data_IF_127831507211
#
_entry.id   IF_127831507211
#
_cell.length_a   1.000
_cell.length_b   1.000
_cell.length_c   1.000
_cell.angle_alpha   90.00
_cell.angle_beta   90.00
_cell.angle_gamma   90.00
#
_symmetry.space_group_name_H-M   'P 1'
#
loop_
_entity.id
_entity.type
_entity.pdbx_description
1 polymer ?
#
# COMPACT_ATOMS: atom_id res chain seq x y z
N UNK A 1 -35.63 3.68 -15.13
CA UNK A 1 -35.08 2.69 -15.99
C UNK A 1 -34.09 2.90 -14.86
N UNK A 2 -33.14 1.89 -14.38
CA UNK A 2 -32.47 1.71 -13.58
C UNK A 2 -30.68 1.49 -14.51
N UNK A 3 -29.37 2.34 -14.01
CA UNK A 3 -28.74 2.29 -14.93
C UNK A 3 -27.98 1.09 -14.84
N UNK A 4 -27.83 0.29 -15.97
CA UNK A 4 -27.49 -1.19 -15.93
C UNK A 4 -25.45 -0.49 -15.61
N UNK A 5 -24.93 -1.23 -14.58
CA UNK A 5 -23.81 -1.22 -14.28
C UNK A 5 -22.98 -1.91 -15.83
N UNK A 6 -22.16 -0.92 -16.25
CA UNK A 6 -21.16 -1.75 -17.15
C UNK A 6 -20.11 -1.99 -16.56
N UNK A 7 -19.75 -3.10 -16.91
CA UNK A 7 -18.10 -4.47 -16.55
C UNK A 7 -17.28 -4.16 -16.16
N UNK A 8 -16.37 -3.72 -15.28
CA UNK A 8 -15.50 -3.25 -15.22
C UNK A 8 -14.12 -3.43 -16.40
N UNK A 9 -13.20 -2.38 -16.29
CA UNK A 9 -12.38 -2.82 -17.33
C UNK A 9 -11.66 -4.19 -16.62
N UNK A 10 -10.66 -4.56 -17.39
CA UNK A 10 -9.94 -5.77 -17.37
C UNK A 10 -8.79 -5.51 -16.45
N UNK A 11 -8.41 -3.75 -16.47
CA UNK A 11 -7.12 -3.40 -15.80
C UNK A 11 -7.68 -3.24 -14.22
N UNK A 12 -8.94 -2.85 -14.29
CA UNK A 12 -9.37 -2.49 -12.93
C UNK A 12 -9.51 -3.71 -12.30
N UNK A 13 -9.81 -4.89 -13.13
CA UNK A 13 -10.47 -6.37 -12.19
C UNK A 13 -8.51 -6.82 -11.73
N UNK A 14 -7.60 -6.88 -12.61
CA UNK A 14 -6.57 -6.64 -12.50
C UNK A 14 -5.85 -6.15 -10.76
N UNK A 15 -5.97 -5.08 -10.98
CA UNK A 15 -5.78 -4.03 -9.85
C UNK A 15 -6.55 -4.28 -8.54
N UNK A 16 -7.86 -4.87 -8.72
CA UNK A 16 -8.22 -5.56 -7.71
C UNK A 16 -7.77 -6.63 -6.87
N UNK A 17 -7.44 -7.58 -8.26
CA UNK A 17 -6.88 -8.52 -7.66
C UNK A 17 -5.56 -8.72 -6.70
N UNK A 18 -4.43 -7.76 -7.81
CA UNK A 18 -3.33 -6.93 -7.04
C UNK A 18 -3.48 -6.60 -5.26
N UNK A 19 -4.24 -5.57 -5.41
CA UNK A 19 -4.81 -5.48 -4.25
C UNK A 19 -5.28 -6.19 -2.91
N UNK A 20 -5.84 -7.43 -3.45
CA UNK A 20 -6.17 -8.83 -2.30
C UNK A 20 -4.92 -8.89 -2.22
N UNK A 21 -4.06 -9.52 -3.07
CA UNK A 21 -2.78 -10.15 -2.67
C UNK A 21 -1.50 -9.47 -1.80
N UNK A 22 -1.75 -8.39 -1.96
CA UNK A 22 -1.11 -7.38 -1.01
C UNK A 22 -1.44 -7.88 0.36
N UNK A 23 -2.57 -7.57 0.17
CA UNK A 23 -3.78 -7.42 1.96
C UNK A 23 -3.30 -9.12 2.27
N UNK A 24 -3.30 -10.03 2.30
CA UNK A 24 -3.16 -11.80 2.37
C UNK A 24 -1.93 -11.70 2.54
N UNK A 25 -0.79 -11.55 1.73
CA UNK A 25 0.45 -11.70 1.87
C UNK A 25 0.97 -13.21 1.29
N UNK A 26 0.42 -13.22 0.23
CA UNK A 26 0.19 -14.60 0.17
C UNK A 26 -0.03 -15.07 -1.83
N UNK A 27 0.99 -13.98 -2.44
CA UNK A 27 1.15 -13.78 -3.75
C UNK A 27 2.34 -15.07 -3.92
N UNK A 28 1.89 -15.98 -5.05
CA UNK A 28 2.49 -17.17 -5.59
C UNK A 28 2.91 -16.68 -6.97
N UNK A 29 4.10 -17.69 -7.28
CA UNK A 29 4.32 -16.86 -8.61
C UNK A 29 3.73 -17.67 -9.65
N UNK A 30 2.91 -18.03 -9.67
CA UNK A 30 2.02 -18.55 -10.55
C UNK A 30 0.92 -17.72 -11.08
N UNK A 31 0.34 -17.29 -9.98
CA UNK A 31 -0.72 -15.95 -10.06
C UNK A 31 0.32 -14.92 -10.39
N UNK A 32 1.35 -14.44 -10.31
CA UNK A 32 2.29 -12.78 -10.53
C UNK A 32 2.22 -13.47 -12.12
N UNK A 33 3.27 -14.41 -12.45
CA UNK A 33 3.32 -14.93 -13.65
C UNK A 33 2.28 -14.63 -15.12
N UNK A 34 1.00 -15.11 -14.22
CA UNK A 34 -0.33 -14.95 -15.25
C UNK A 34 -0.93 -13.30 -14.90
N UNK A 35 -0.64 -13.16 -14.10
CA UNK A 35 -1.39 -11.47 -13.94
C UNK A 35 -0.36 -10.16 -14.96
N UNK A 36 1.16 -11.00 -14.70
CA UNK A 36 2.05 -10.14 -15.96
C UNK A 36 1.98 -10.48 -17.39
N UNK A 37 1.38 -11.27 -17.54
CA UNK A 37 1.18 -11.91 -18.97
C UNK A 37 0.25 -11.15 -19.27
N UNK A 38 -0.97 -10.94 -18.51
CA UNK A 38 -2.90 -10.26 -18.81
C UNK A 38 -2.03 -8.92 -19.05
N UNK A 39 -1.16 -7.77 -18.24
CA UNK A 39 -0.85 -6.69 -18.35
C UNK A 39 0.42 -6.29 -19.36
N UNK A 40 0.99 -7.20 -20.26
CA UNK A 40 1.64 -6.97 -21.40
C UNK A 40 0.23 -6.86 -22.49
N UNK A 41 -0.67 -7.90 -22.28
CA UNK A 41 -1.38 -7.76 -23.42
C UNK A 41 -2.15 -6.58 -23.10
N UNK A 42 -2.57 -5.71 -22.18
CA UNK A 42 -3.29 -4.66 -22.12
C UNK A 42 -2.77 -3.40 -22.62
N UNK A 43 -0.93 -3.51 -22.59
CA UNK A 43 0.06 -2.18 -23.24
C UNK A 43 -0.73 -2.12 -24.52
N UNK A 44 -1.50 -3.09 -25.13
CA UNK A 44 -1.79 -2.63 -26.68
C UNK A 44 -2.97 -1.81 -26.56
N UNK A 45 -3.81 -1.78 -25.64
CA UNK A 45 -4.82 -0.85 -25.88
C UNK A 45 -4.70 0.18 -24.61
N UNK A 46 -4.21 0.25 -23.05
CA UNK A 46 -4.40 0.76 -22.68
C UNK A 46 -2.91 1.01 -21.45
N UNK A 47 -1.80 1.90 -21.74
CA UNK A 47 -0.61 2.22 -21.72
C UNK A 47 -0.50 2.30 -20.00
N UNK A 48 -0.99 2.94 -19.62
CA UNK A 48 -1.46 3.55 -18.20
C UNK A 48 -1.73 2.59 -17.44
N UNK A 49 -2.86 1.95 -17.37
CA UNK A 49 -3.19 0.35 -16.81
C UNK A 49 -2.19 -0.97 -16.38
N UNK A 50 -1.62 -1.07 -18.37
CA UNK A 50 -0.57 -2.17 -18.35
C UNK A 50 0.41 -1.58 -17.01
N UNK A 51 1.27 -0.18 -17.41
CA UNK A 51 2.04 0.06 -16.48
C UNK A 51 2.16 0.41 -15.19
N UNK A 52 0.92 0.87 -14.78
CA UNK A 52 0.46 0.38 -13.32
C UNK A 52 0.42 -0.96 -12.41
N UNK A 53 -0.28 -1.47 -13.24
CA UNK A 53 -0.18 -3.18 -13.07
C UNK A 53 1.42 -3.59 -12.90
N UNK A 54 2.22 -3.31 -14.03
CA UNK A 54 3.45 -4.00 -14.21
C UNK A 54 4.60 -3.33 -12.46
N UNK A 55 4.78 -1.90 -12.34
CA UNK A 55 4.56 -1.56 -11.16
C UNK A 55 4.57 -2.05 -10.07
N UNK A 56 2.85 -2.45 -9.59
CA UNK A 56 2.32 -3.39 -8.82
C UNK A 56 3.02 -4.51 -8.76
N UNK A 57 2.91 -5.43 -9.50
CA UNK A 57 3.28 -6.88 -9.75
C UNK A 57 5.10 -6.48 -8.99
N UNK A 58 6.08 -5.84 -9.93
CA UNK A 58 7.31 -5.14 -9.76
C UNK A 58 7.28 -5.01 -7.95
N UNK A 59 6.49 -4.73 -7.48
CA UNK A 59 6.69 -3.93 -6.07
C UNK A 59 6.19 -5.83 -5.30
N UNK A 60 5.58 -6.18 -5.49
CA UNK A 60 5.08 -7.43 -4.72
C UNK A 60 6.59 -8.57 -4.98
N UNK A 61 7.13 -8.49 -6.07
CA UNK A 61 8.74 -9.08 -6.41
C UNK A 61 9.43 -8.72 -5.82
N UNK A 62 9.41 -7.17 -5.04
CA UNK A 62 10.90 -6.69 -4.62
C UNK A 62 11.04 -6.22 -5.04
N UNK A 63 11.69 -5.74 -6.55
CA UNK A 63 12.13 -5.80 -7.60
C UNK A 63 11.69 -4.07 -8.11
N UNK A 64 12.69 -3.64 -7.07
CA UNK A 64 12.68 -1.87 -7.00
C UNK A 64 13.14 -1.57 -8.13
N UNK A 65 14.30 -1.73 -9.19
CA UNK A 65 14.78 -0.91 -10.19
C UNK A 65 13.28 -1.10 -11.31
N UNK A 66 12.59 -2.12 -11.26
CA UNK A 66 11.43 -2.18 -12.54
C UNK A 66 10.54 -1.87 -12.19
N UNK A 67 9.88 -1.68 -10.38
CA UNK A 67 9.26 -0.07 -10.09
C UNK A 67 9.24 0.54 -10.13
N UNK A 68 10.10 1.51 -10.04
CA UNK A 68 10.55 2.48 -10.01
C UNK A 68 9.95 2.90 -11.84
N UNK A 69 10.82 1.80 -12.96
CA UNK A 69 10.43 2.01 -14.47
C UNK A 69 8.87 2.63 -14.87
N UNK A 70 8.50 1.29 -14.16
CA UNK A 70 7.16 0.99 -14.38
C UNK A 70 6.14 2.19 -13.95
N UNK A 71 6.22 2.17 -13.06
CA UNK A 71 5.56 3.50 -12.20
C UNK A 71 5.68 4.79 -12.88
N UNK A 72 6.96 5.40 -12.85
CA UNK A 72 7.40 6.57 -13.56
C UNK A 72 6.80 6.46 -15.07
N UNK A 73 6.47 5.49 -15.97
CA UNK A 73 6.11 5.11 -17.40
C UNK A 73 4.59 5.85 -16.80
N UNK A 74 3.66 4.70 -16.29
CA UNK A 74 2.11 5.26 -15.92
C UNK A 74 1.68 6.48 -15.87
N UNK A 75 3.01 7.30 -14.41
CA UNK A 75 2.43 8.37 -14.59
C UNK A 75 2.82 9.28 -15.78
N UNK A 76 3.59 9.10 -15.99
CA UNK A 76 4.07 9.77 -18.08
C UNK A 76 3.41 9.66 -18.44
N UNK A 77 2.43 8.48 -19.01
CA UNK A 77 0.94 8.47 -19.62
C UNK A 77 0.31 9.44 -19.44
N UNK A 78 -0.13 8.73 -17.53
CA UNK A 78 -1.44 9.63 -17.48
C UNK A 78 -1.72 11.11 -17.37
N UNK A 79 -0.27 11.52 -17.80
CA UNK A 79 -0.26 13.21 -17.27
C UNK A 79 -0.31 13.91 -16.09
N UNK A 80 0.76 13.23 -15.57
CA UNK A 80 0.73 12.80 -13.52
C UNK A 80 -0.51 13.13 -12.68
N UNK A 81 -1.76 12.31 -13.51
CA UNK A 81 -2.99 11.93 -12.67
C UNK A 81 -2.91 11.43 -11.35
N UNK A 82 -3.92 11.69 -10.37
CA UNK A 82 -3.25 11.63 -9.09
C UNK A 82 -3.62 10.26 -8.41
N UNK A 83 -4.19 9.26 -9.36
CA UNK A 83 -4.28 7.98 -9.18
C UNK A 83 -3.39 7.44 -9.60
N UNK A 84 -2.36 7.26 -10.38
CA UNK A 84 -1.11 6.80 -11.18
C UNK A 84 0.07 7.20 -9.87
N UNK A 85 -0.04 8.75 -9.36
CA UNK A 85 1.09 9.01 -8.39
C UNK A 85 0.55 8.26 -6.84
N UNK A 86 -0.49 7.78 -6.84
CA UNK A 86 -1.02 7.29 -5.29
C UNK A 86 -1.08 5.77 -5.52
N UNK A 87 -0.90 5.19 -6.67
CA UNK A 87 -0.88 3.68 -6.88
C UNK A 87 0.76 3.63 -6.28
N UNK A 88 1.45 4.02 -7.37
CA UNK A 88 3.17 4.30 -6.84
C UNK A 88 3.91 4.82 -5.37
N UNK A 89 2.88 5.38 -4.79
CA UNK A 89 3.02 6.00 -3.57
C UNK A 89 2.89 4.96 -2.21
N UNK A 90 2.13 3.92 -2.43
CA UNK A 90 1.51 2.75 -2.11
C UNK A 90 2.77 2.04 -2.27
N UNK A 91 3.31 1.64 -3.11
CA UNK A 91 4.28 0.72 -3.98
C UNK A 91 5.57 1.16 -3.02
N UNK A 92 6.19 1.92 -2.89
CA UNK A 92 7.31 3.14 -2.15
C UNK A 92 7.01 2.45 -0.66
N UNK A 93 5.82 2.15 -0.31
CA UNK A 93 5.56 2.02 1.48
C UNK A 93 5.75 0.73 1.82
N UNK A 94 5.25 0.25 0.60
CA UNK A 94 5.41 -1.40 0.77
C UNK A 94 6.13 -2.24 0.82
N UNK A 95 7.59 -1.17 -0.50
CA UNK A 95 9.12 -1.46 -0.26
C UNK A 95 9.55 -1.00 0.31
N UNK A 96 8.99 -0.33 1.63
CA UNK A 96 10.26 0.79 2.81
C UNK A 96 10.80 2.20 1.68
N UNK A 97 10.79 2.38 1.24
CA UNK A 97 11.09 3.06 0.54
C UNK A 97 10.49 4.77 1.11
N UNK A 98 10.40 4.97 2.04
CA UNK A 98 9.42 5.99 3.10
C UNK A 98 10.03 7.49 2.72
N UNK A 99 11.33 7.98 2.20
CA UNK A 99 11.66 9.08 1.42
C UNK A 99 10.78 9.66 0.23
N UNK A 100 10.88 8.53 -0.39
CA UNK A 100 10.18 8.83 -1.98
C UNK A 100 8.89 8.78 -1.58
N UNK A 101 8.23 8.15 -0.61
CA UNK A 101 6.80 7.63 -0.63
C UNK A 101 6.34 8.93 0.16
N UNK A 102 7.05 9.92 0.44
CA UNK A 102 6.60 11.47 1.27
C UNK A 102 6.66 12.73 0.59
N UNK A 103 8.25 12.26 -0.40
CA UNK A 103 7.81 13.33 -1.78
C UNK A 103 6.57 12.91 -2.02
N UNK A 104 6.35 12.04 -2.87
CA UNK A 104 5.10 11.55 -3.66
C UNK A 104 3.77 11.83 -3.36
N UNK A 105 3.62 11.63 -2.10
CA UNK A 105 2.68 11.94 -1.43
C UNK A 105 2.27 13.40 -1.34
N UNK A 106 3.29 13.86 -1.10
CA UNK A 106 2.94 15.66 -1.18
C UNK A 106 2.74 15.91 -2.33
N UNK A 107 2.60 15.19 -3.45
CA UNK A 107 2.57 15.83 -4.65
C UNK A 107 0.96 15.39 -4.98
N UNK A 108 0.29 14.26 -4.39
CA UNK A 108 -0.56 13.70 -4.49
C UNK A 108 -1.60 14.45 -4.06
N UNK A 109 -1.63 14.50 -2.91
CA UNK A 109 -2.26 16.06 -1.55
C UNK A 109 -2.35 16.99 -2.01
N UNK A 110 -1.10 17.43 -2.89
CA UNK A 110 -1.71 19.04 -3.37
C UNK A 110 -2.73 18.91 -4.61
N UNK A 111 -2.86 17.60 -5.10
CA UNK A 111 -3.43 17.12 -6.38
C UNK A 111 -4.86 17.16 -5.55
N UNK A 112 -5.11 16.73 -4.72
CA UNK A 112 -6.25 16.30 -3.90
C UNK A 112 -6.61 16.09 -3.13
N UNK A 113 -6.41 17.68 -1.67
CA UNK A 113 -6.24 17.65 -0.28
C UNK A 113 -7.33 16.81 0.12
N UNK A 114 -8.56 16.83 0.09
CA UNK A 114 -9.46 16.56 0.40
C UNK A 114 -9.77 15.02 0.33
N UNK A 115 -9.05 13.84 -0.19
CA UNK A 115 -9.23 12.76 -0.55
C UNK A 115 -8.30 12.16 1.03
N UNK A 116 -9.22 11.46 1.80
CA UNK A 116 -8.78 11.23 3.10
C UNK A 116 -8.09 9.81 2.91
N UNK A 117 -8.22 9.32 1.64
CA UNK A 117 -6.91 7.81 1.35
C UNK A 117 -5.68 8.78 1.42
N UNK A 118 -5.41 9.30 0.36
CA UNK A 118 -4.00 9.90 0.35
C UNK A 118 -3.26 10.04 1.29
N UNK A 119 -4.63 11.72 2.11
CA UNK A 119 -3.90 11.75 3.45
C UNK A 119 -3.57 10.69 4.44
N UNK A 120 -4.17 9.67 4.80
CA UNK A 120 -3.69 8.76 5.65
C UNK A 120 -2.47 7.88 5.04
N UNK A 121 -2.32 8.01 3.84
CA UNK A 121 -1.23 7.95 3.26
C UNK A 121 0.23 8.16 3.27
N UNK A 122 0.24 9.83 3.42
CA UNK A 122 0.65 10.90 3.77
C UNK A 122 1.36 10.83 5.14
N UNK A 123 0.20 11.15 6.05
CA UNK A 123 0.40 10.55 7.70
C UNK A 123 1.22 9.14 7.91
N UNK A 124 1.06 8.15 7.45
CA UNK A 124 2.00 7.11 7.22
C UNK A 124 3.09 7.17 6.80
N UNK A 125 3.47 8.18 5.67
CA UNK A 125 5.39 7.76 5.46
C UNK A 125 5.76 8.98 6.42
N UNK A 126 5.37 9.91 6.67
CA UNK A 126 5.57 10.98 7.78
C UNK A 126 5.82 10.53 9.00
N UNK A 127 5.17 9.81 9.66
CA UNK A 127 5.47 8.48 10.79
C UNK A 127 6.99 8.06 10.59
N UNK A 128 6.28 7.31 9.51
CA UNK A 128 7.50 6.27 9.29
C UNK A 128 9.17 6.76 9.25
N UNK A 129 9.32 8.26 8.64
CA UNK A 129 10.21 8.82 8.71
C UNK A 129 10.46 10.00 10.16
N UNK A 130 9.83 9.81 11.38
CA UNK A 130 10.00 10.78 12.24
C UNK A 130 9.83 12.06 12.42
N UNK A 131 9.01 12.51 11.19
CA UNK A 131 9.17 13.78 11.13
C UNK A 131 7.92 14.50 11.93
N UNK A 132 8.09 14.87 13.05
CA UNK A 132 6.83 15.29 14.37
C UNK A 132 6.31 16.17 14.04
N UNK A 133 6.66 17.28 13.56
CA UNK A 133 6.06 18.67 13.15
C UNK A 133 5.10 18.36 12.21
N UNK A 134 5.43 17.87 11.14
CA UNK A 134 5.02 17.25 10.06
C UNK A 134 3.59 16.60 10.33
N UNK A 135 3.88 15.99 10.99
CA UNK A 135 3.03 14.53 11.88
C UNK A 135 1.50 15.24 12.40
N UNK A 136 2.23 16.22 13.17
CA UNK A 136 1.59 17.10 13.59
C UNK A 136 0.52 17.90 13.04
N UNK A 137 1.20 18.73 11.79
CA UNK A 137 0.19 19.38 10.54
C UNK A 137 -0.68 18.59 9.99
N UNK A 138 -0.39 17.14 9.99
CA UNK A 138 -1.29 16.79 8.78
C UNK A 138 -2.46 15.90 9.53
N UNK A 139 -1.97 15.82 10.61
CA UNK A 139 -3.15 14.58 12.04
C UNK A 139 -3.96 15.48 12.39
N UNK A 140 -3.76 17.26 12.47
CA UNK A 140 -5.00 18.16 12.57
C UNK A 140 -5.52 18.35 11.25
N UNK A 141 -5.51 18.23 9.87
CA UNK A 141 -5.84 18.25 8.76
C UNK A 141 -6.73 17.15 9.37
N UNK A 142 -6.53 15.75 9.16
CA UNK A 142 -6.94 14.74 9.29
C UNK A 142 -8.28 15.15 10.16
N UNK A 143 -8.10 15.42 11.39
CA UNK A 143 -8.99 15.54 12.38
C UNK A 143 -10.50 16.74 11.86
N UNK A 144 -9.76 17.65 11.24
CA UNK A 144 -10.83 18.48 10.54
C UNK A 144 -11.39 18.40 9.22
N UNK A 145 -11.02 17.02 8.87
CA UNK A 145 -11.76 16.72 7.51
C UNK A 145 -12.58 15.51 7.72
N UNK A 146 -12.52 14.46 9.16
CA UNK A 146 -13.04 13.65 9.30
C UNK A 146 -13.82 13.41 10.38
N UNK A 147 -13.42 14.90 11.89
CA UNK A 147 -14.13 14.47 13.18
C UNK A 147 -12.93 13.88 13.85
N UNK A 148 -12.50 13.19 13.90
CA UNK A 148 -11.95 11.82 14.48
C UNK A 148 -10.50 11.89 14.16
N UNK A 149 -10.10 11.49 15.54
CA UNK A 149 -8.11 12.04 15.35
C UNK A 149 -8.14 10.88 14.37
N UNK A 150 -6.74 10.85 14.25
CA UNK A 150 -6.47 10.00 13.23
C UNK A 150 -5.63 8.09 14.07
N UNK A 151 -5.82 7.28 13.55
CA UNK A 151 -5.12 6.32 14.24
C UNK A 151 -3.94 5.90 14.59
N UNK A 152 -3.08 6.35 14.11
CA UNK A 152 -1.37 6.90 14.34
C UNK A 152 -1.17 7.86 15.72
N UNK A 153 -2.64 8.95 15.69
CA UNK A 153 -2.02 9.75 17.10
C UNK A 153 -2.74 8.93 18.64
N UNK A 154 -3.44 7.84 18.24
CA UNK A 154 -3.85 7.09 19.45
C UNK A 154 -2.96 6.35 19.63
N UNK A 155 -2.25 5.69 19.01
CA UNK A 155 -1.39 4.39 19.49
C UNK A 155 0.06 4.81 19.16
N UNK A 156 0.99 5.51 20.06
CA UNK A 156 2.60 5.97 19.92
C UNK A 156 3.21 4.62 19.58
N UNK A 157 3.91 5.06 18.61
CA UNK A 157 4.61 3.96 17.86
C UNK A 157 5.43 2.86 18.63
N UNK A 158 5.89 3.34 20.41
CA UNK A 158 6.15 2.34 21.13
C UNK A 158 5.18 1.53 21.55
N UNK A 159 3.97 1.76 21.51
CA UNK A 159 2.70 0.89 22.33
C UNK A 159 2.56 -0.08 21.10
N UNK A 160 2.46 0.47 19.54
CA UNK A 160 2.22 -0.36 18.54
C UNK A 160 3.33 -1.18 18.64
N UNK A 161 4.84 -1.10 18.70
CA UNK A 161 5.73 -2.17 18.73
C UNK A 161 5.82 -2.96 19.91
N UNK A 162 5.23 -2.24 20.78
CA UNK A 162 5.72 -3.44 22.30
C UNK A 162 4.34 -4.73 21.98
N UNK A 163 3.19 -4.53 21.10
CA UNK A 163 1.96 -5.05 21.18
C UNK A 163 2.49 -6.05 20.15
N UNK A 164 3.61 -5.61 19.04
CA UNK A 164 3.76 -6.21 17.91
C UNK A 164 4.93 -7.36 18.46
N UNK A 165 6.04 -6.97 19.55
CA UNK A 165 6.65 -8.15 19.93
C UNK A 165 5.90 -9.01 20.73
N UNK A 166 4.81 -8.56 21.44
CA UNK A 166 4.19 -9.14 22.40
C UNK A 166 3.09 -10.86 21.46
N UNK A 167 2.91 -10.11 20.53
CA UNK A 167 2.54 -11.11 19.64
C UNK A 167 3.56 -11.72 18.67
N UNK A 168 4.61 -11.78 18.15
CA UNK A 168 5.74 -12.41 17.79
C UNK A 168 5.92 -13.76 18.63
N UNK A 169 6.26 -12.85 19.87
CA UNK A 169 7.02 -13.81 21.05
C UNK A 169 5.65 -14.63 21.70
N UNK A 170 4.27 -14.55 21.33
CA UNK A 170 3.15 -15.73 21.81
C UNK A 170 3.39 -16.97 20.90
N UNK A 171 3.45 -16.09 19.57
CA UNK A 171 3.17 -16.98 18.20
C UNK A 171 4.49 -17.93 18.50
N UNK A 172 5.71 -17.31 18.64
CA UNK A 172 7.21 -18.17 18.93
C UNK A 172 7.16 -19.51 20.10
N UNK A 173 6.11 -19.06 21.24
CA UNK A 173 6.00 -19.62 22.41
C UNK A 173 5.20 -20.99 22.25
N UNK A 174 4.40 -21.18 21.10
CA UNK A 174 3.11 -22.27 21.00
C UNK A 174 4.05 -23.57 21.11
N UNK A 175 5.42 -24.06 20.68
CA UNK A 175 5.78 -25.18 19.83
C UNK A 175 6.87 -26.16 21.44
N UNK A 176 6.51 -25.36 22.21
CA UNK A 176 7.14 -26.15 23.43
C UNK A 176 7.17 -26.23 24.92
N UNK A 177 5.49 -26.68 25.27
CA UNK A 177 4.92 -27.81 26.55
C UNK A 177 4.70 -29.09 25.67
N UNK A 178 5.04 -30.19 25.70
CA UNK A 178 5.06 -31.42 25.16
C UNK A 178 3.94 -32.25 26.89
N UNK A 179 2.84 -32.25 26.69
CA UNK A 179 2.11 -32.30 27.76
C UNK A 179 2.61 -33.53 29.05
N UNK A 180 3.96 -33.99 28.88
CA UNK A 180 4.23 -34.93 29.80
C UNK A 180 5.17 -34.09 30.92
N UNK A 181 5.62 -32.96 30.69
CA UNK A 181 6.53 -32.44 31.41
C UNK A 181 5.31 -31.42 32.94
N UNK A 182 4.09 -31.66 32.70
CA UNK A 182 2.83 -30.91 33.51
C UNK A 182 2.35 -32.57 34.42
N UNK A 183 2.40 -33.46 34.38
CA UNK A 183 1.88 -34.34 34.96
C UNK A 183 3.21 -35.91 35.57
N UNK A 184 4.24 -35.30 35.25
CA UNK A 184 5.22 -36.22 35.45
C UNK A 184 5.96 -36.23 36.65
N UNK A 185 5.45 -35.87 37.91
CA UNK A 185 5.85 -36.21 39.41
C UNK A 185 5.14 -36.68 40.02
#
# INVERSE_FOLDING_TARGET
MSPTAQPLSKGAQIIAQLNELIQRKDADDFTLKRLKAEAEKIKENNLVDAFSILGMIACIEQDIENLHSYHKSAITYSNESARELSHYVVSLINSKLYEDAYKYSLKVFKKAPTDEKNLDILIKAISELNLEEEFGKYTSIWFDLKKEPHRLTIYPKALVRSIEIATDQMLAGEDNLSYEEVFGG
#
